data_IF_820620113497
#
_entry.id   IF_820620113497
#
_cell.length_a   1.000
_cell.length_b   1.000
_cell.length_c   1.000
_cell.angle_alpha   90.00
_cell.angle_beta   90.00
_cell.angle_gamma   90.00
#
_symmetry.space_group_name_H-M   'P 1'
#
loop_
_entity.id
_entity.type
_entity.pdbx_description
1 polymer ?
#
# COMPACT_ATOMS: atom_id res chain seq x y z
N UNK A 1 -3.93 -8.24 3.66
CA UNK A 1 -3.62 -7.31 2.22
C UNK A 1 -3.04 -7.69 1.01
N UNK A 2 -3.97 -7.83 -0.24
CA UNK A 2 -3.22 -7.77 -1.29
C UNK A 2 -2.07 -6.92 -1.75
N UNK A 3 -0.83 -7.49 -2.28
CA UNK A 3 0.62 -6.62 -2.38
C UNK A 3 0.71 -6.50 -4.10
N UNK A 4 1.06 -5.68 -4.58
CA UNK A 4 2.27 -6.10 -6.18
C UNK A 4 3.76 -5.36 -5.44
N UNK A 5 4.62 -5.57 -6.93
CA UNK A 5 5.98 -4.95 -6.68
C UNK A 5 5.72 -4.12 -8.43
N UNK A 6 6.55 -2.82 -7.83
CA UNK A 6 6.97 -1.48 -9.12
C UNK A 6 8.42 -0.84 -8.54
N UNK A 7 8.94 -0.95 -9.47
CA UNK A 7 10.69 -0.25 -9.70
C UNK A 7 11.28 -0.54 -8.36
N UNK A 8 11.34 -2.12 -7.75
CA UNK A 8 11.94 -2.52 -7.00
C UNK A 8 11.37 -2.12 -5.50
N UNK A 9 9.96 -1.50 -5.56
CA UNK A 9 8.85 -1.66 -3.98
C UNK A 9 8.41 -2.29 -4.21
N UNK A 10 7.79 -2.42 -2.89
CA UNK A 10 5.92 -3.13 -2.84
C UNK A 10 5.06 -1.83 -2.64
N UNK A 11 3.89 -2.50 -3.18
CA UNK A 11 2.39 -1.67 -3.01
C UNK A 11 1.59 -2.11 -2.02
N UNK A 12 1.07 -1.56 -1.07
CA UNK A 12 -0.12 -1.96 -0.58
C UNK A 12 -1.36 -1.30 -0.68
N UNK A 13 -2.81 -1.61 -0.85
CA UNK A 13 -3.86 -0.54 -0.79
C UNK A 13 -4.64 -0.62 0.97
N UNK A 14 -4.59 0.62 1.55
CA UNK A 14 -5.42 1.01 2.55
C UNK A 14 -7.15 1.24 2.11
N UNK A 15 -7.72 -0.18 1.51
CA UNK A 15 -8.98 0.14 1.09
C UNK A 15 -9.80 -0.06 2.33
N UNK A 16 -9.89 -0.86 2.97
CA UNK A 16 -10.70 -1.66 4.17
C UNK A 16 -12.19 -1.37 3.40
N UNK A 17 -12.40 -2.22 2.32
CA UNK A 17 -13.46 -2.40 1.30
C UNK A 17 -14.74 -1.37 1.55
N UNK A 18 -13.41 0.53 1.27
CA UNK A 18 -14.29 1.47 0.82
C UNK A 18 -15.14 1.91 2.75
N UNK A 19 -14.51 1.26 3.30
CA UNK A 19 -15.33 1.98 4.80
C UNK A 19 -14.54 3.41 4.66
N UNK A 20 -15.54 3.86 5.37
CA UNK A 20 -15.14 6.05 5.26
C UNK A 20 -13.81 6.07 6.23
N UNK A 21 -13.14 4.92 7.35
CA UNK A 21 -12.27 5.37 8.30
C UNK A 21 -11.33 4.13 7.39
N UNK A 22 -9.71 4.94 7.98
CA UNK A 22 -8.72 4.13 7.47
C UNK A 22 -8.41 3.33 8.23
N UNK A 23 -8.09 2.13 7.57
CA UNK A 23 -7.64 0.45 8.54
C UNK A 23 -6.65 1.26 9.69
N UNK A 24 -6.80 0.13 10.75
CA UNK A 24 -5.76 0.99 12.14
C UNK A 24 -4.31 0.64 11.62
N UNK A 25 -3.85 -0.26 11.17
CA UNK A 25 -2.45 -0.43 10.49
C UNK A 25 -2.57 0.61 9.68
N UNK A 26 -2.89 1.55 8.72
CA UNK A 26 -2.74 2.35 7.86
C UNK A 26 -2.33 3.94 9.27
N UNK A 27 -3.37 3.65 10.16
CA UNK A 27 -2.37 4.77 10.90
C UNK A 27 -1.58 4.79 11.83
N UNK A 28 -1.19 3.32 11.84
CA UNK A 28 -0.15 2.98 12.28
C UNK A 28 1.20 3.25 11.95
N UNK A 29 0.86 2.99 10.48
CA UNK A 29 1.92 3.30 9.42
C UNK A 29 2.23 5.12 9.22
N UNK A 30 1.24 5.55 8.94
CA UNK A 30 1.58 6.89 9.13
C UNK A 30 2.47 7.56 10.02
N UNK A 31 1.96 6.97 11.55
CA UNK A 31 2.58 7.78 12.80
C UNK A 31 4.26 6.69 12.83
N UNK A 32 4.17 5.49 12.22
CA UNK A 32 5.94 5.32 12.38
C UNK A 32 6.01 3.99 11.43
N UNK A 33 6.71 4.42 10.42
CA UNK A 33 6.70 4.34 8.75
C UNK A 33 7.55 2.76 9.12
N UNK A 34 8.74 2.39 9.59
CA UNK A 34 9.33 1.52 10.05
C UNK A 34 8.39 0.24 9.80
N UNK A 35 8.73 -0.83 8.92
CA UNK A 35 7.90 -1.85 9.04
C UNK A 35 8.83 -3.42 8.80
N UNK A 36 8.03 -4.26 9.00
CA UNK A 36 8.88 -5.89 8.49
C UNK A 36 7.77 -6.31 7.62
N UNK A 37 8.21 -6.86 6.48
CA UNK A 37 7.07 -7.32 5.52
C UNK A 37 7.70 -8.93 5.14
N UNK A 38 6.65 -9.84 5.37
CA UNK A 38 6.98 -11.14 4.56
C UNK A 38 6.80 -11.23 3.24
N UNK A 39 7.00 -12.06 2.14
CA UNK A 39 7.23 -12.06 1.07
C UNK A 39 7.82 -13.79 0.75
N UNK A 40 6.29 -14.40 0.53
CA UNK A 40 6.76 -15.61 0.55
C UNK A 40 8.03 -16.51 2.00
N UNK A 41 8.72 -16.67 1.25
CA UNK A 41 10.21 -17.07 2.09
C UNK A 41 10.24 -16.25 3.11
N UNK A 42 10.95 -14.80 2.64
CA UNK A 42 11.79 -13.61 2.31
C UNK A 42 11.07 -12.61 3.77
N UNK A 43 11.76 -12.30 4.75
CA UNK A 43 11.41 -11.56 5.72
C UNK A 43 12.22 -9.98 5.29
N UNK A 44 11.46 -8.98 5.45
CA UNK A 44 12.21 -7.52 4.72
C UNK A 44 11.94 -6.68 5.41
N UNK A 45 13.00 -5.58 6.09
CA UNK A 45 12.86 -4.48 6.59
C UNK A 45 12.48 -3.66 5.92
N UNK A 46 11.64 -2.37 5.63
CA UNK A 46 11.72 -1.13 4.93
C UNK A 46 11.03 0.20 5.68
N UNK A 47 10.75 0.96 4.89
CA UNK A 47 10.32 2.19 5.54
C UNK A 47 8.84 2.27 4.30
N UNK A 48 7.44 2.64 4.87
CA UNK A 48 6.45 2.66 4.47
C UNK A 48 6.05 4.28 4.41
N UNK A 49 5.55 4.71 3.61
CA UNK A 49 4.96 6.31 2.97
C UNK A 49 3.36 5.70 2.09
N UNK A 50 2.49 6.67 2.47
CA UNK A 50 1.65 7.40 1.67
C UNK A 50 2.25 7.31 0.47
N UNK A 51 1.64 6.69 -1.02
CA UNK A 51 2.08 7.10 -2.40
C UNK A 51 1.67 8.90 -2.39
N UNK A 52 2.33 9.35 -2.93
CA UNK A 52 1.79 11.11 -3.94
C UNK A 52 0.94 10.76 -5.26
N UNK A 53 0.23 12.00 -5.28
CA UNK A 53 -1.14 11.85 -5.91
C UNK A 53 -1.13 11.24 -7.39
N UNK A 54 0.71 11.50 -7.51
CA UNK A 54 1.30 10.89 -9.01
C UNK A 54 1.44 9.80 -9.05
N UNK A 55 2.51 9.22 -7.72
CA UNK A 55 2.71 7.53 -8.21
C UNK A 55 0.79 6.82 -8.01
N UNK A 56 0.48 7.07 -7.09
CA UNK A 56 -1.17 6.64 -6.56
C UNK A 56 -1.81 6.63 -8.30
N UNK A 57 -1.32 7.56 -8.90
CA UNK A 57 -2.13 7.77 -10.33
C UNK A 57 -1.43 6.53 -11.06
N UNK A 58 -0.21 6.33 -11.09
CA UNK A 58 0.63 5.23 -11.74
C UNK A 58 0.67 3.69 -11.26
N UNK A 59 0.31 4.02 -9.88
CA UNK A 59 0.28 2.27 -9.18
C UNK A 59 -1.24 1.92 -8.82
N UNK A 60 -2.51 2.98 -9.02
CA UNK A 60 -3.31 2.25 -9.11
C UNK A 60 -4.08 1.47 -10.51
N UNK A 61 -4.08 1.83 -11.26
CA UNK A 61 -4.61 0.67 -12.43
C UNK A 61 -3.42 -0.97 -12.27
N UNK A 62 -2.33 -0.81 -11.72
CA UNK A 62 -1.41 -1.70 -11.21
C UNK A 62 -2.52 -2.67 -10.15
N UNK A 63 -2.44 -1.97 -9.25
CA UNK A 63 -3.32 -2.56 -8.27
C UNK A 63 -4.60 -3.20 -8.55
N UNK A 64 -5.41 -2.17 -9.54
CA UNK A 64 -6.91 -2.98 -9.81
C UNK A 64 -6.72 -3.77 -10.52
N UNK A 65 -5.18 -4.02 -11.35
CA UNK A 65 -5.44 -5.31 -12.35
C UNK A 65 -5.12 -6.49 -11.86
N UNK A 66 -4.80 -6.58 -10.40
CA UNK A 66 -4.29 -7.80 -9.46
C UNK A 66 -6.08 -7.82 -8.52
N UNK A 67 -6.46 -7.04 -8.21
CA UNK A 67 -7.67 -6.75 -7.30
C UNK A 67 -8.54 -5.80 -7.65
N UNK A 68 -9.53 -6.34 -8.63
CA UNK A 68 -10.82 -5.53 -9.74
C UNK A 68 -11.45 -4.75 -8.78
N UNK A 69 -11.92 -5.31 -7.50
CA UNK A 69 -12.70 -4.40 -6.45
C UNK A 69 -12.67 -3.47 -6.04
N UNK A 70 -11.35 -2.78 -6.15
CA UNK A 70 -10.63 -1.85 -5.90
C UNK A 70 -11.70 -0.54 -6.36
N UNK A 71 -11.69 -0.39 -7.67
CA UNK A 71 -12.30 0.71 -8.61
C UNK A 71 -13.65 1.02 -7.58
N UNK A 72 -14.67 0.19 -7.11
CA UNK A 72 -15.46 -0.23 -6.75
C UNK A 72 -15.69 0.07 -5.08
N UNK A 73 -14.75 0.13 -4.55
CA UNK A 73 -14.55 0.34 -2.96
C UNK A 73 -14.18 1.80 -3.10
N UNK A 74 -13.12 2.48 -4.25
CA UNK A 74 -12.76 3.80 -4.23
C UNK A 74 -14.52 4.42 -4.57
N UNK A 75 -15.36 4.11 -4.81
CA UNK A 75 -16.49 4.58 -5.18
C UNK A 75 -18.00 4.36 -3.94
N UNK A 76 -17.10 3.48 -3.15
CA UNK A 76 -18.14 3.20 -1.85
C UNK A 76 -17.63 4.71 -0.41
N UNK A 77 -16.77 5.74 -0.95
CA UNK A 77 -16.09 6.34 0.15
C UNK A 77 -15.62 7.92 -0.41
N UNK A 78 -15.80 8.87 0.07
CA UNK A 78 -15.30 10.40 -0.12
C UNK A 78 -13.81 10.28 0.30
N UNK A 79 -13.14 9.67 0.98
CA UNK A 79 -11.89 9.48 1.16
C UNK A 79 -10.93 8.80 -0.38
N UNK A 80 -9.73 9.77 -0.69
CA UNK A 80 -9.19 8.88 -1.37
C UNK A 80 -8.53 8.06 -0.99
N UNK A 81 -8.61 6.35 -1.23
CA UNK A 81 -8.06 5.38 -1.12
C UNK A 81 -6.57 5.49 -0.83
N UNK A 82 -5.52 5.19 0.04
CA UNK A 82 -4.40 5.17 0.02
C UNK A 82 -3.78 3.70 -0.60
N UNK A 83 -2.96 4.19 -1.52
CA UNK A 83 -1.78 3.24 -1.68
C UNK A 83 -0.24 3.54 -0.80
N UNK A 84 0.34 2.87 -0.17
CA UNK A 84 1.26 2.71 0.41
C UNK A 84 2.48 2.18 -0.40
N UNK A 85 3.42 2.69 -0.11
CA UNK A 85 4.82 2.33 -1.23
C UNK A 85 5.68 2.09 0.12
N UNK A 86 6.24 0.60 0.30
CA UNK A 86 7.29 0.21 0.79
C UNK A 86 8.69 -0.01 0.32
N UNK A 87 8.91 0.91 0.59
CA UNK A 87 10.79 0.90 0.32
C UNK A 87 11.68 -0.11 0.75
N UNK A 88 12.14 -1.51 0.38
CA UNK A 88 12.73 -2.20 1.15
C UNK A 88 14.08 -1.23 1.44
N UNK A 89 14.18 -1.75 3.05
CA UNK A 89 15.71 -1.49 3.44
C UNK A 89 16.91 -2.31 2.20
N UNK A 90 17.59 -1.53 1.55
CA UNK A 90 18.37 -2.46 1.07
C UNK A 90 19.38 -3.72 2.45
N UNK A 91 19.94 -4.56 1.67
CA UNK A 91 20.76 -5.42 2.64
C UNK A 91 21.76 -4.66 3.90
N UNK A 92 21.11 -5.30 5.14
CA UNK A 92 21.69 -4.24 6.19
C UNK A 92 23.41 -4.90 5.81
N UNK A 93 24.08 -3.55 5.96
CA UNK A 93 25.43 -4.04 5.48
C UNK A 93 26.00 -5.20 6.76
#
# INVERSE_FOLDING_TARGET
>A
PVYSEADGRYLIVASKGGDPEHPLWYKNLTAHPEVRIQVGPKVLQGTARTATPAERAAYWPVMVKHWADYDEYQTKTDREIPIVVIEPAGPAA
#
